data_IF_513633488006
#
_entry.id   IF_513633488006
#
_cell.length_a   1.000
_cell.length_b   1.000
_cell.length_c   1.000
_cell.angle_alpha   90.00
_cell.angle_beta   90.00
_cell.angle_gamma   90.00
#
_symmetry.space_group_name_H-M   'P 1'
#
loop_
_entity.id
_entity.type
_entity.pdbx_description
1 polymer ?
#
# COMPACT_ATOMS: atom_id res chain seq x y z
N UNK A 1 17.76 -3.29 19.70
CA UNK A 1 16.82 -2.25 19.01
C UNK A 1 15.32 -3.17 18.72
N UNK A 2 14.50 -2.63 19.95
CA UNK A 2 13.03 -3.20 19.77
C UNK A 2 12.77 -3.05 18.13
N UNK A 3 12.35 -3.91 17.18
CA UNK A 3 11.77 -4.09 15.97
C UNK A 3 10.38 -3.57 15.97
N UNK A 4 10.32 -2.59 15.29
CA UNK A 4 8.52 -1.90 15.21
C UNK A 4 7.32 -3.75 15.01
N UNK A 5 6.40 -3.35 15.19
CA UNK A 5 5.52 -4.66 15.13
C UNK A 5 4.82 -4.26 13.73
N UNK A 6 4.69 -2.84 13.36
CA UNK A 6 4.34 -2.67 12.11
C UNK A 6 5.41 -2.99 11.05
N UNK A 7 5.00 -3.24 9.37
CA UNK A 7 6.12 -3.80 8.45
C UNK A 7 5.03 -3.08 7.51
N UNK A 8 5.68 -2.91 6.26
CA UNK A 8 5.42 -2.27 5.29
C UNK A 8 3.94 -2.98 4.41
N UNK A 9 3.28 -2.64 4.31
CA UNK A 9 2.34 -3.47 3.71
C UNK A 9 1.19 -4.02 4.97
N UNK A 10 1.70 -3.53 5.92
CA UNK A 10 0.45 -4.01 6.84
C UNK A 10 -1.05 -3.52 7.06
N UNK A 11 -1.75 -4.33 7.33
CA UNK A 11 -3.61 -2.97 7.57
C UNK A 11 -3.50 -2.70 9.03
N UNK A 12 -3.61 -1.52 9.35
CA UNK A 12 -4.15 -1.05 10.08
C UNK A 12 -5.19 0.11 10.68
N UNK A 13 -5.65 0.08 11.56
CA UNK A 13 -6.93 1.09 12.03
C UNK A 13 -6.30 2.00 12.94
N UNK A 14 -6.48 3.40 12.63
CA UNK A 14 -6.00 4.30 14.03
C UNK A 14 -7.27 4.15 14.71
N UNK A 15 -7.32 4.19 15.89
CA UNK A 15 -7.98 4.03 17.07
C UNK A 15 -8.97 5.12 17.71
N UNK A 16 -10.14 5.04 17.96
CA UNK A 16 -11.18 6.03 18.03
C UNK A 16 -11.19 6.50 19.67
N UNK A 17 -11.29 8.02 19.51
CA UNK A 17 -10.82 8.80 20.50
C UNK A 17 -9.76 9.19 20.68
N UNK A 18 -8.72 8.70 20.14
CA UNK A 18 -7.32 10.06 19.77
C UNK A 18 -7.96 10.98 19.10
N UNK A 19 -7.87 12.03 20.11
CA UNK A 19 -8.03 13.67 19.35
C UNK A 19 -7.20 13.88 18.27
N UNK A 20 -7.00 13.26 17.41
CA UNK A 20 -6.09 13.55 16.26
C UNK A 20 -6.82 14.38 15.19
N UNK A 21 -6.58 15.79 14.83
CA UNK A 21 -7.14 16.64 13.66
C UNK A 21 -7.37 16.41 12.69
N UNK A 22 -6.75 15.06 12.28
CA UNK A 22 -6.52 13.83 11.27
C UNK A 22 -8.18 13.52 10.37
N UNK A 23 -9.13 13.40 11.27
CA UNK A 23 -10.21 13.38 11.00
C UNK A 23 -10.13 11.49 10.06
N UNK A 24 -8.88 10.75 10.25
CA UNK A 24 -9.01 9.20 10.54
C UNK A 24 -9.02 8.24 11.09
N UNK A 25 -9.70 9.15 12.77
CA UNK A 25 -10.15 7.84 13.43
C UNK A 25 -11.12 6.51 13.10
N UNK A 26 -10.76 5.92 13.35
CA UNK A 26 -11.42 4.70 12.89
C UNK A 26 -11.28 3.65 11.79
N UNK A 27 -11.06 4.50 11.06
CA UNK A 27 -10.46 4.21 9.03
C UNK A 27 -9.46 3.59 9.20
N UNK A 28 -9.20 2.42 8.15
CA UNK A 28 -8.22 1.73 7.69
C UNK A 28 -7.07 2.31 6.66
N UNK A 29 -5.87 1.73 7.57
CA UNK A 29 -4.49 2.70 6.37
C UNK A 29 -3.63 1.74 6.30
N UNK A 30 -2.54 1.34 5.33
CA UNK A 30 -1.71 1.01 4.67
C UNK A 30 -0.41 1.20 5.46
N UNK A 31 0.44 0.30 6.20
CA UNK A 31 1.80 0.67 6.36
C UNK A 31 2.65 1.06 5.21
N UNK A 32 3.22 2.50 4.70
CA UNK A 32 4.38 2.99 3.87
C UNK A 32 5.39 2.13 4.31
N UNK A 33 5.86 2.89 5.57
CA UNK A 33 7.10 2.87 6.12
C UNK A 33 7.18 2.90 7.71
N UNK A 34 7.77 2.45 8.51
CA UNK A 34 8.03 2.06 9.65
C UNK A 34 9.27 2.44 10.38
N UNK A 35 9.43 2.97 11.19
CA UNK A 35 10.20 3.86 12.80
C UNK A 35 9.88 3.15 13.75
N UNK A 36 11.12 3.35 14.63
CA UNK A 36 11.27 2.56 16.15
C UNK A 36 9.74 3.06 16.52
N UNK A 37 9.22 4.47 16.73
CA UNK A 37 8.10 4.92 17.33
C UNK A 37 6.95 5.11 16.45
N UNK A 38 7.53 5.33 15.14
CA UNK A 38 6.02 5.77 14.51
C UNK A 38 6.28 5.27 13.15
N UNK A 39 5.19 5.35 12.42
CA UNK A 39 4.89 4.70 11.11
C UNK A 39 4.01 5.53 10.66
N UNK A 40 4.49 5.50 9.21
CA UNK A 40 3.47 6.15 7.75
C UNK A 40 2.83 5.51 7.48
N UNK A 41 1.72 5.98 7.50
CA UNK A 41 0.34 5.18 7.26
C UNK A 41 -0.37 6.10 6.02
N UNK A 42 -0.78 5.40 4.75
CA UNK A 42 -1.28 5.85 3.86
C UNK A 42 -3.06 5.54 4.11
N UNK A 43 -3.71 6.58 3.71
CA UNK A 43 -5.15 6.18 3.99
C UNK A 43 -5.82 6.67 2.75
N UNK A 44 -6.59 5.57 2.09
CA UNK A 44 -7.19 5.57 0.58
C UNK A 44 -7.97 6.72 0.32
N UNK A 45 -8.96 6.58 1.36
CA UNK A 45 -10.05 7.74 1.58
C UNK A 45 -9.90 9.12 1.26
N UNK A 46 -8.92 9.53 1.97
CA UNK A 46 -8.17 10.81 1.64
C UNK A 46 -6.86 11.15 0.87
N UNK A 47 -6.38 9.78 0.06
CA UNK A 47 -5.26 9.54 -0.24
C UNK A 47 -4.21 10.46 0.29
N UNK A 48 -3.77 10.45 1.27
CA UNK A 48 -2.41 10.94 1.88
C UNK A 48 -1.97 10.12 3.27
N UNK A 49 -0.67 10.13 3.62
CA UNK A 49 0.28 9.22 4.06
C UNK A 49 0.49 10.26 5.66
N UNK A 50 0.18 9.70 6.79
CA UNK A 50 0.42 10.28 7.76
C UNK A 50 1.47 9.56 8.56
N UNK A 51 2.40 10.47 9.40
CA UNK A 51 3.39 9.92 10.27
C UNK A 51 2.62 9.56 11.75
N UNK A 52 2.26 8.52 12.15
CA UNK A 52 1.31 8.09 13.22
C UNK A 52 2.18 7.08 14.47
N UNK A 53 1.87 7.96 15.71
CA UNK A 53 2.48 6.89 16.80
C UNK A 53 2.03 5.28 16.63
N UNK A 54 2.94 4.37 17.13
CA UNK A 54 2.81 2.87 16.78
C UNK A 54 1.68 2.41 17.80
N UNK A 55 1.43 3.24 19.15
CA UNK A 55 0.81 2.72 20.10
C UNK A 55 -0.85 3.28 19.67
N UNK A 56 -1.28 4.20 18.89
CA UNK A 56 -2.52 4.63 18.41
C UNK A 56 -3.19 4.01 17.16
N UNK A 57 -2.44 2.65 16.81
CA UNK A 57 -2.53 1.63 15.71
C UNK A 57 -2.86 0.21 15.93
N UNK A 58 -4.63 -0.31 15.83
CA UNK A 58 -4.17 -1.24 15.83
C UNK A 58 -3.88 -2.29 14.23
N UNK A 59 -3.31 -3.63 14.83
CA UNK A 59 -3.45 -4.46 13.11
C UNK A 59 -4.48 -4.81 13.11
N UNK A 60 -4.70 -4.68 11.36
CA UNK A 60 -6.17 -5.87 10.96
C UNK A 60 -5.36 -6.44 10.27
N UNK A 61 -6.21 -7.86 9.93
CA UNK A 61 -6.37 -8.90 9.13
C UNK A 61 -6.91 -8.24 7.65
N UNK A 62 -6.28 -8.75 6.81
CA UNK A 62 -6.41 -8.36 5.34
C UNK A 62 -8.33 -9.03 4.98
N UNK A 63 -8.58 -10.35 5.83
CA UNK A 63 -9.81 -10.59 5.85
C UNK A 63 -10.92 -10.37 6.38
N UNK A 64 -10.24 -9.26 7.08
CA UNK A 64 -11.47 -8.54 8.06
C UNK A 64 -12.54 -7.69 7.31
N UNK A 65 -13.67 -8.17 6.81
CA UNK A 65 -14.88 -7.57 6.34
C UNK A 65 -14.68 -6.05 5.85
N UNK A 66 -14.34 -5.52 7.01
CA UNK A 66 -14.51 -3.73 7.30
C UNK A 66 -12.91 -3.03 6.94
N UNK A 67 -12.43 -3.94 6.12
CA UNK A 67 -11.37 -3.36 4.64
C UNK A 67 -11.70 -2.84 4.04
N UNK A 68 -11.58 -1.94 3.19
CA UNK A 68 -12.40 -0.94 1.96
C UNK A 68 -11.37 -2.27 0.91
N UNK A 69 -12.52 -2.34 -0.42
CA UNK A 69 -11.18 -3.51 -1.37
C UNK A 69 -10.22 -2.90 -2.30
N UNK A 70 -10.17 -1.33 -2.16
CA UNK A 70 -9.23 -0.67 -2.58
C UNK A 70 -7.83 -1.19 -1.05
N UNK A 71 -8.17 -1.19 -0.35
CA UNK A 71 -6.97 -1.30 0.22
C UNK A 71 -6.40 -2.84 0.38
N UNK A 72 -6.93 -3.61 0.45
CA UNK A 72 -7.13 -5.08 -0.18
C UNK A 72 -5.81 -5.05 -1.38
N UNK A 73 -6.52 -4.72 -2.69
CA UNK A 73 -5.58 -4.83 -3.75
C UNK A 73 -4.59 -4.30 -3.83
N UNK A 74 -4.37 -3.05 -3.35
CA UNK A 74 -3.09 -2.68 -2.84
C UNK A 74 -2.22 -3.55 -1.92
N UNK A 75 -2.76 -3.96 -1.13
CA UNK A 75 -1.78 -5.30 -0.20
C UNK A 75 -1.39 -6.53 -0.45
N UNK A 76 -2.19 -6.73 -1.28
CA UNK A 76 -2.82 -8.02 -2.60
C UNK A 76 -1.60 -7.83 -3.58
N UNK A 77 -1.45 -6.79 -4.35
CA UNK A 77 -0.06 -5.96 -5.21
C UNK A 77 0.93 -6.08 -4.50
N UNK A 78 1.46 -5.59 -3.62
CA UNK A 78 2.80 -5.54 -2.86
C UNK A 78 2.59 -7.26 -2.28
N UNK A 79 2.13 -8.01 -1.87
CA UNK A 79 2.59 -9.48 -1.54
C UNK A 79 3.47 -10.09 -2.74
N UNK A 80 2.59 -10.08 -4.09
CA UNK A 80 2.85 -10.62 -5.21
C UNK A 80 3.77 -10.18 -5.84
N UNK A 81 4.09 -8.81 -5.78
CA UNK A 81 5.41 -8.12 -6.35
C UNK A 81 6.42 -8.60 -5.01
N UNK A 82 6.52 -8.65 -4.36
CA UNK A 82 7.92 -8.52 -3.36
C UNK A 82 8.38 -6.90 -2.80
N UNK A 83 7.41 -6.22 -3.04
CA UNK A 83 8.07 -5.00 -3.14
C UNK A 83 8.74 -4.85 -1.42
N UNK A 84 9.30 -3.99 -1.72
CA UNK A 84 10.27 -3.43 -0.11
C UNK A 84 10.08 -1.40 0.12
N UNK A 85 9.23 -1.10 -1.02
CA UNK A 85 8.70 0.16 -1.50
C UNK A 85 7.73 0.96 -1.77
N UNK A 86 6.97 1.73 -1.60
CA UNK A 86 5.61 1.81 -2.85
C UNK A 86 4.96 2.78 -2.25
N UNK A 87 4.45 3.65 -3.51
CA UNK A 87 3.86 5.14 -3.56
C UNK A 87 3.13 4.42 -5.13
N UNK A 88 1.54 5.55 -4.38
CA UNK A 88 0.44 5.75 -4.95
C UNK A 88 0.25 7.45 -5.23
N UNK A 89 -0.13 7.18 -6.12
CA UNK A 89 -0.81 8.50 -7.13
C UNK A 89 -2.04 8.31 -8.01
N UNK A 90 -2.68 9.73 -7.84
CA UNK A 90 -3.78 9.53 -8.58
C UNK A 90 -3.60 9.62 -9.97
N UNK A 91 -4.51 8.97 -10.96
CA UNK A 91 -4.60 9.88 -12.15
C UNK A 91 -5.77 10.20 -12.57
N UNK A 92 -6.14 10.67 -13.80
CA UNK A 92 -7.52 11.42 -14.21
C UNK A 92 -8.83 9.74 -13.96
N UNK A 93 -9.46 10.36 -13.96
CA UNK A 93 -10.70 9.27 -13.66
C UNK A 93 -10.91 8.32 -12.28
N UNK A 94 -11.21 7.12 -12.27
CA UNK A 94 -10.79 6.25 -11.45
C UNK A 94 -9.52 5.55 -11.48
N UNK A 95 -8.24 5.81 -12.30
CA UNK A 95 -7.20 5.61 -12.53
C UNK A 95 -6.29 5.89 -11.27
N UNK A 96 -5.31 4.75 -11.20
CA UNK A 96 -4.11 5.12 -10.51
C UNK A 96 -2.85 4.57 -10.74
N UNK A 97 -1.71 5.22 -10.57
CA UNK A 97 -0.70 5.18 -10.43
C UNK A 97 0.14 3.98 -8.89
N UNK A 98 0.25 2.85 -9.09
CA UNK A 98 0.90 1.88 -7.79
C UNK A 98 2.55 1.72 -8.19
N UNK A 99 3.44 2.71 -7.77
CA UNK A 99 4.92 2.69 -8.34
C UNK A 99 5.49 1.32 -6.94
N UNK A 100 6.00 -0.14 -7.19
CA UNK A 100 6.19 -0.78 -6.38
C UNK A 100 8.01 -1.21 -6.29
N UNK A 101 8.31 -0.69 -5.11
CA UNK A 101 10.23 -0.56 -6.02
C UNK A 101 10.49 -2.61 -5.70
N UNK A 102 10.94 -3.31 -6.40
CA UNK A 102 11.56 -4.56 -6.13
C UNK A 102 12.92 -4.49 -6.20
N UNK A 103 13.27 -5.31 -5.93
CA UNK A 103 14.56 -5.98 -5.97
C UNK A 103 15.04 -6.84 -7.51
N UNK A 104 13.79 -7.78 -7.48
CA UNK A 104 13.69 -8.68 -8.59
C UNK A 104 12.35 -8.86 -9.09
N UNK A 105 11.79 -8.82 -10.57
CA UNK A 105 10.98 -9.50 -10.60
C UNK A 105 11.38 -10.22 -12.28
N UNK A 106 10.43 -11.81 -12.14
CA UNK A 106 10.22 -12.37 -12.71
C UNK A 106 9.65 -12.41 -13.97
N UNK A 107 8.90 -12.47 -15.14
CA UNK A 107 8.10 -12.71 -16.10
C UNK A 107 6.88 -13.66 -15.60
N UNK A 108 6.96 -14.45 -14.83
CA UNK A 108 5.99 -15.53 -13.83
C UNK A 108 5.46 -14.26 -13.20
N UNK A 109 6.27 -13.56 -12.02
CA UNK A 109 5.65 -12.92 -11.42
C UNK A 109 4.94 -11.59 -11.90
N UNK A 110 5.43 -11.03 -13.15
CA UNK A 110 4.27 -10.22 -14.23
C UNK A 110 3.06 -10.50 -14.51
N UNK A 111 3.37 -12.08 -14.83
CA UNK A 111 1.46 -12.63 -15.23
C UNK A 111 0.77 -12.94 -13.92
N UNK A 112 1.39 -13.19 -13.36
CA UNK A 112 0.35 -13.07 -11.75
C UNK A 112 -0.34 -11.75 -11.89
N UNK A 113 0.97 -10.91 -11.56
CA UNK A 113 0.26 -9.46 -11.57
C UNK A 113 -0.69 -8.94 -12.74
N UNK A 114 -0.57 -9.68 -13.72
CA UNK A 114 -1.14 -9.27 -14.93
C UNK A 114 -2.60 -9.76 -14.52
N UNK A 115 -2.68 -10.87 -14.43
CA UNK A 115 -3.89 -11.87 -14.23
C UNK A 115 -4.59 -11.80 -12.95
N UNK A 116 -4.20 -10.72 -12.17
CA UNK A 116 -4.67 -10.41 -10.69
C UNK A 116 -5.70 -9.16 -11.26
N UNK A 117 -5.12 -8.51 -11.79
CA UNK A 117 -5.80 -7.11 -12.15
C UNK A 117 -6.86 -7.59 -13.48
N UNK A 118 -6.06 -8.16 -14.47
CA UNK A 118 -7.22 -8.91 -15.83
C UNK A 118 -8.11 -7.41 -16.23
N UNK A 119 -8.99 -7.31 -16.50
CA UNK A 119 -9.55 -6.07 -17.09
C UNK A 119 -9.18 -4.73 -16.74
N UNK A 120 -8.85 -4.48 -15.17
CA UNK A 120 -9.00 -3.08 -14.55
C UNK A 120 -7.12 -2.47 -14.98
N UNK A 121 -6.45 -3.71 -15.63
CA UNK A 121 -5.18 -3.15 -15.89
C UNK A 121 -4.69 -2.47 -17.15
N UNK A 122 -4.61 -1.31 -17.09
CA UNK A 122 -4.27 -0.61 -18.15
C UNK A 122 -3.08 -0.22 -18.59
N UNK A 123 -1.43 -0.57 -18.03
CA UNK A 123 -0.17 -0.65 -18.04
C UNK A 123 0.30 -0.85 -16.77
N UNK A 124 1.62 -1.50 -17.55
CA UNK A 124 2.85 -2.16 -16.42
C UNK A 124 4.01 -1.87 -17.14
N UNK A 125 5.25 -0.69 -16.41
CA UNK A 125 6.12 -0.33 -17.15
C UNK A 125 6.70 -0.74 -16.07
N UNK A 126 8.24 -1.15 -16.24
CA UNK A 126 9.28 -1.70 -15.31
C UNK A 126 10.58 -0.52 -15.96
N UNK A 127 10.51 0.07 -14.85
CA UNK A 127 11.96 1.12 -14.65
C UNK A 127 13.01 0.76 -13.85
N UNK A 128 14.01 0.76 -14.91
CA UNK A 128 15.52 0.55 -14.38
C UNK A 128 16.03 1.46 -13.19
N UNK A 129 15.88 0.82 -11.94
CA UNK A 129 16.10 1.84 -10.72
C UNK A 129 17.69 1.65 -10.59
N UNK A 130 18.52 1.34 -11.46
CA UNK A 130 20.28 0.69 -10.82
C UNK A 130 20.46 -0.69 -10.90
N UNK A 131 21.24 -1.13 -10.19
CA UNK A 131 22.08 -2.95 -10.79
C UNK A 131 21.52 -3.28 -9.35
N UNK A 132 20.30 -2.87 -8.33
CA UNK A 132 19.95 -3.31 -6.94
C UNK A 132 18.56 -3.38 -7.15
N UNK A 133 17.61 -2.28 -7.56
CA UNK A 133 16.42 -2.00 -7.76
C UNK A 133 16.07 -1.71 -9.03
N UNK A 134 14.56 -2.08 -9.20
CA UNK A 134 13.67 -1.35 -9.94
C UNK A 134 12.43 -1.08 -9.50
N UNK A 135 11.67 -0.47 -10.35
CA UNK A 135 10.55 0.17 -9.80
C UNK A 135 9.53 -0.42 -10.75
N UNK A 136 7.94 -1.40 -10.43
CA UNK A 136 7.16 -1.48 -11.56
C UNK A 136 5.85 -0.78 -10.74
N UNK A 137 5.85 0.41 -12.58
CA UNK A 137 4.59 1.46 -12.33
C UNK A 137 3.80 0.80 -12.91
N UNK A 138 2.39 0.17 -12.17
CA UNK A 138 1.38 -0.39 -12.78
C UNK A 138 -0.07 0.42 -12.45
N UNK A 139 -0.64 0.93 -13.47
CA UNK A 139 -1.83 1.78 -13.73
C UNK A 139 -2.62 0.80 -14.05
N UNK A 140 -3.97 0.97 -12.68
CA UNK A 140 -5.42 0.11 -13.34
C UNK A 140 -6.51 1.21 -12.56
N UNK A 141 -7.19 1.09 -12.94
CA UNK A 141 -8.50 1.04 -12.21
C UNK A 141 -8.73 0.86 -10.65
N UNK A 142 -9.37 1.63 -10.04
CA UNK A 142 -9.02 1.55 -8.52
C UNK A 142 -10.36 1.99 -8.03
N UNK A 143 -11.65 1.24 -8.10
CA UNK A 143 -13.04 1.81 -8.02
C UNK A 143 -13.26 1.57 -6.24
N UNK A 144 -13.58 2.90 -6.12
CA UNK A 144 -13.76 3.56 -4.60
C UNK A 144 -14.73 2.14 -3.92
#
# INVERSE_FOLDING_TARGET
MAKSPFTLGKIVRLQEGRGTSLGCEGRCGIVMTARSRCVEVFFPEIFRGFWLPTDGLQRISPLDPSVPRPIRRIVALLRMSGAKGWELDRLEGDRVELRLRVERCDISRLDELRAYLSDDLHDLVIEPGGRAWMTLAIIFDNPR
#
